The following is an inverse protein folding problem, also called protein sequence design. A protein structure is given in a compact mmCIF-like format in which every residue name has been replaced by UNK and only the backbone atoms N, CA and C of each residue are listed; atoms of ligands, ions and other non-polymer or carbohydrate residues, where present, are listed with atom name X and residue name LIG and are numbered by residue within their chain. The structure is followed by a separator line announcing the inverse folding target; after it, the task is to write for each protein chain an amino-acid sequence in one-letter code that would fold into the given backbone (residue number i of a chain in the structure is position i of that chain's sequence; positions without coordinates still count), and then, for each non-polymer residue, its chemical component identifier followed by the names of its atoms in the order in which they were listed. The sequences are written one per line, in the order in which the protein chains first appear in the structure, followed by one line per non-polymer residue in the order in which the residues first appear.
data_IF_460589486408
#
_entry.id   IF_460589486408
#
_cell.length_a   1.000
_cell.length_b   1.000
_cell.length_c   1.000
_cell.angle_alpha   90.00
_cell.angle_beta   90.00
_cell.angle_gamma   90.00
#
_symmetry.space_group_name_H-M   'P 1'
#
loop_
_entity.id
_entity.type
_entity.pdbx_description
1 polymer ?
#
# COMPACT_ATOMS: atom_id res chain seq x y z
N UNK A 1 27.52 15.65 -30.20
CA UNK A 1 26.75 15.34 -28.74
C UNK A 1 28.11 14.51 -27.64
N UNK A 2 28.27 14.98 -26.35
CA UNK A 2 28.56 13.91 -25.78
C UNK A 2 27.85 13.06 -25.65
N UNK A 3 28.90 11.63 -25.24
CA UNK A 3 28.11 10.54 -25.67
C UNK A 3 27.55 9.78 -24.45
N UNK A 4 26.70 11.07 -23.42
CA UNK A 4 25.98 10.21 -22.82
C UNK A 4 24.46 11.31 -22.79
N UNK A 5 24.54 11.80 -23.60
CA UNK A 5 22.87 12.86 -23.69
C UNK A 5 22.13 11.71 -24.86
N UNK A 6 21.14 11.67 -24.27
CA UNK A 6 19.36 10.80 -25.70
C UNK A 6 18.63 11.75 -25.88
N UNK A 7 18.62 11.85 -26.85
CA UNK A 7 17.50 12.56 -27.72
C UNK A 7 16.19 11.66 -26.80
N UNK A 8 14.95 12.33 -26.29
CA UNK A 8 14.26 12.02 -26.12
C UNK A 8 12.38 11.80 -26.93
N UNK A 9 12.82 13.02 -27.89
CA UNK A 9 11.96 13.82 -29.01
C UNK A 9 11.76 14.92 -28.76
N UNK A 10 10.08 15.52 -29.65
CA UNK A 10 9.45 16.85 -29.29
C UNK A 10 9.24 17.03 -28.13
N UNK A 11 10.02 18.35 -27.60
CA UNK A 11 9.44 19.17 -26.28
C UNK A 11 7.86 19.55 -26.50
N UNK A 12 7.24 19.53 -27.62
CA UNK A 12 6.13 20.30 -27.38
C UNK A 12 5.09 18.66 -27.22
N UNK A 13 5.43 17.46 -28.02
CA UNK A 13 4.96 16.25 -27.85
C UNK A 13 4.98 15.84 -26.22
N UNK A 14 5.84 15.91 -25.63
CA UNK A 14 6.22 15.60 -24.42
C UNK A 14 5.99 16.10 -23.33
N UNK A 15 5.70 17.68 -23.72
CA UNK A 15 4.93 18.31 -22.92
C UNK A 15 3.30 18.30 -22.45
N UNK A 16 2.77 17.49 -23.48
CA UNK A 16 1.58 17.44 -23.24
C UNK A 16 0.98 16.35 -22.72
N UNK A 17 1.96 15.72 -21.87
CA UNK A 17 1.62 14.87 -20.45
C UNK A 17 2.72 15.52 -18.88
N UNK A 18 1.42 15.88 -18.33
CA UNK A 18 2.71 16.32 -17.26
C UNK A 18 3.54 15.13 -16.55
N UNK A 19 3.45 13.88 -16.33
CA UNK A 19 4.26 12.88 -16.19
C UNK A 19 4.14 11.73 -17.08
N UNK A 20 5.10 11.05 -17.46
CA UNK A 20 5.52 9.81 -18.03
C UNK A 20 6.36 9.07 -18.17
N UNK A 21 6.55 8.00 -18.33
CA UNK A 21 7.25 6.82 -18.17
C UNK A 21 8.10 6.95 -19.68
N UNK A 22 8.97 7.27 -19.87
CA UNK A 22 10.38 7.25 -21.06
C UNK A 22 11.19 6.17 -20.65
N UNK A 23 12.08 5.49 -22.09
CA UNK A 23 13.59 5.13 -21.55
C UNK A 23 14.54 6.29 -22.21
N UNK A 24 16.04 6.27 -21.80
CA UNK A 24 16.88 7.03 -22.11
C UNK A 24 17.89 5.68 -22.10
N UNK A 25 18.20 5.09 -23.66
CA UNK A 25 19.06 4.03 -23.27
C UNK A 25 18.23 3.45 -22.76
N UNK A 26 18.90 2.21 -21.53
CA UNK A 26 18.04 0.97 -20.84
C UNK A 26 17.96 1.23 -19.43
N UNK A 27 17.97 3.24 -19.17
CA UNK A 27 17.23 2.95 -17.99
C UNK A 27 16.06 4.00 -17.98
N UNK A 28 15.15 3.40 -17.19
CA UNK A 28 13.73 3.73 -17.11
C UNK A 28 14.17 5.18 -16.40
N UNK A 29 12.94 5.97 -17.13
CA UNK A 29 12.90 7.78 -16.95
C UNK A 29 11.59 8.26 -16.54
N UNK A 30 10.88 8.35 -15.25
CA UNK A 30 10.04 9.08 -15.50
C UNK A 30 10.20 10.93 -15.71
N UNK A 31 9.90 11.22 -16.61
CA UNK A 31 9.66 12.15 -17.13
C UNK A 31 8.57 13.33 -16.82
N UNK A 32 8.90 14.25 -16.09
CA UNK A 32 8.02 15.35 -15.57
C UNK A 32 7.85 16.97 -16.46
N UNK A 33 6.82 17.19 -16.68
CA UNK A 33 6.74 18.80 -17.03
C UNK A 33 5.80 19.19 -16.69
N UNK A 34 5.95 20.65 -16.04
CA UNK A 34 5.17 21.41 -15.60
C UNK A 34 5.43 22.78 -15.86
N UNK A 35 4.41 23.69 -16.25
CA UNK A 35 4.47 24.94 -16.89
C UNK A 35 5.86 24.96 -18.01
N UNK A 36 6.31 24.08 -18.55
CA UNK A 36 6.90 23.80 -19.85
C UNK A 36 8.34 23.39 -19.21
N UNK A 37 8.65 23.24 -17.65
CA UNK A 37 9.74 22.76 -17.14
C UNK A 37 10.01 21.31 -16.81
N UNK A 38 10.83 20.90 -17.61
CA UNK A 38 11.23 19.59 -17.59
C UNK A 38 11.83 19.18 -16.53
N UNK A 39 11.42 17.55 -15.69
CA UNK A 39 12.69 16.92 -15.19
C UNK A 39 12.49 15.83 -15.17
N UNK A 40 13.75 15.26 -14.79
CA UNK A 40 13.56 13.36 -15.11
C UNK A 40 14.04 12.89 -14.09
N UNK A 41 13.69 11.52 -13.36
CA UNK A 41 14.32 11.07 -12.27
C UNK A 41 14.16 9.69 -12.94
N UNK A 42 14.44 8.91 -11.84
CA UNK A 42 14.72 7.25 -12.34
C UNK A 42 13.53 6.71 -12.38
N UNK A 43 13.11 6.30 -13.23
CA UNK A 43 11.75 5.81 -13.15
C UNK A 43 11.24 4.24 -12.31
N UNK A 44 11.79 4.19 -11.40
CA UNK A 44 11.39 3.35 -10.37
C UNK A 44 11.51 3.73 -8.65
N UNK A 45 10.42 3.51 -7.68
CA UNK A 45 10.14 3.70 -7.01
C UNK A 45 11.19 2.93 -5.40
N UNK A 46 11.86 3.62 -4.33
CA UNK A 46 12.72 3.03 -3.95
C UNK A 46 11.47 2.32 -3.01
N UNK A 47 10.86 2.49 -2.58
CA UNK A 47 9.95 1.39 -1.78
C UNK A 47 9.67 0.48 -2.15
N UNK A 48 8.95 -0.18 -3.27
CA UNK A 48 8.72 -1.81 -4.12
C UNK A 48 9.41 -1.44 -5.39
N UNK A 49 9.84 -0.46 -6.41
CA UNK A 49 9.72 -0.78 -7.78
C UNK A 49 8.84 -0.28 -8.34
N UNK A 50 7.51 0.50 -7.81
CA UNK A 50 6.81 1.14 -8.52
C UNK A 50 7.76 1.77 -9.88
N UNK A 51 6.62 2.10 -11.01
CA UNK A 51 6.55 2.57 -12.24
C UNK A 51 6.36 4.40 -11.71
N UNK A 52 7.71 5.12 -11.65
CA UNK A 52 6.68 6.25 -11.07
C UNK A 52 6.24 7.28 -12.06
N UNK A 53 7.08 6.86 -14.13
CA UNK A 53 6.35 7.61 -14.67
C UNK A 53 4.90 7.10 -15.18
N UNK A 54 4.54 6.28 -14.72
CA UNK A 54 2.62 5.94 -14.83
C UNK A 54 1.92 6.15 -13.28
N UNK A 55 2.44 7.19 -12.26
CA UNK A 55 2.10 7.66 -11.44
C UNK A 55 1.23 8.77 -11.67
N UNK A 56 1.23 9.89 -10.89
CA UNK A 56 0.35 10.71 -10.87
C UNK A 56 1.33 12.51 -9.99
N UNK A 57 1.16 13.74 -10.04
CA UNK A 57 2.08 14.78 -9.96
C UNK A 57 1.15 15.20 -8.70
N UNK A 58 1.30 15.72 -7.62
CA UNK A 58 1.03 16.25 -6.33
C UNK A 58 2.32 17.36 -6.31
N UNK A 59 2.01 18.91 -6.49
CA UNK A 59 2.53 19.83 -6.63
C UNK A 59 4.24 19.63 -7.63
N UNK A 60 5.02 19.23 -7.19
CA UNK A 60 6.52 19.22 -7.38
C UNK A 60 6.75 17.50 -7.18
N UNK A 61 6.31 16.89 -6.65
CA UNK A 61 6.02 15.45 -6.55
C UNK A 61 5.61 14.46 -7.03
N UNK A 62 6.17 13.74 -7.83
CA UNK A 62 5.63 11.79 -8.45
C UNK A 62 5.22 11.38 -7.25
N UNK A 63 4.24 11.03 -7.03
CA UNK A 63 3.18 10.55 -6.38
C UNK A 63 3.21 8.80 -7.08
N UNK A 64 3.93 7.88 -6.76
CA UNK A 64 3.59 6.46 -7.06
C UNK A 64 2.83 5.71 -7.54
N UNK A 65 2.01 4.96 -8.62
CA UNK A 65 0.99 4.74 -8.47
C UNK A 65 0.31 3.71 -7.77
N UNK A 66 1.48 2.98 -7.33
CA UNK A 66 1.27 1.72 -6.14
C UNK A 66 0.87 2.02 -4.70
N UNK A 67 1.58 2.64 -4.32
CA UNK A 67 1.81 2.97 -2.86
C UNK A 67 1.78 4.28 -2.09
N UNK A 68 1.56 5.38 -3.12
CA UNK A 68 1.32 6.55 -3.55
C UNK A 68 2.76 7.57 -2.85
N UNK A 69 4.28 6.68 -2.46
CA UNK A 69 5.38 7.09 -2.05
C UNK A 69 5.72 8.20 -2.79
N UNK A 70 6.07 9.50 -2.86
CA UNK A 70 6.43 10.47 -3.31
C UNK A 70 7.72 10.88 -3.21
N UNK A 71 7.96 11.33 -4.38
CA UNK A 71 9.78 12.03 -4.93
C UNK A 71 9.43 13.55 -5.25
N UNK A 72 10.20 14.15 -5.09
CA UNK A 72 10.40 15.94 -5.70
C UNK A 72 11.34 15.82 -7.24
N UNK A 73 10.28 15.74 -8.10
CA UNK A 73 10.39 15.73 -9.44
C UNK A 73 11.77 16.16 -10.12
N UNK A 74 12.48 16.87 -8.90
CA UNK A 74 13.79 17.95 -9.58
C UNK A 74 14.86 17.50 -8.99
N UNK A 75 14.67 17.13 -7.46
CA UNK A 75 15.69 16.75 -6.77
C UNK A 75 15.77 15.60 -6.64
N UNK A 76 14.40 14.38 -6.64
CA UNK A 76 14.54 12.81 -6.51
C UNK A 76 14.48 12.57 -4.66
N UNK A 77 14.38 13.48 -3.87
CA UNK A 77 14.03 13.75 -2.63
C UNK A 77 12.99 13.13 -1.88
N UNK A 78 12.63 11.82 -1.17
CA UNK A 78 11.40 11.87 -0.81
C UNK A 78 10.55 13.07 -0.24
N UNK A 79 9.42 12.68 0.39
CA UNK A 79 8.23 13.52 0.80
C UNK A 79 8.70 14.11 2.39
N UNK A 80 8.26 14.56 2.64
CA UNK A 80 8.78 14.98 4.58
C UNK A 80 8.53 14.18 5.39
N UNK A 81 9.46 13.78 6.21
CA UNK A 81 9.81 12.94 7.24
C UNK A 81 10.71 11.41 6.64
N UNK A 82 11.13 11.80 5.06
CA UNK A 82 11.62 10.88 4.30
C UNK A 82 13.12 11.48 3.55
N UNK A 83 13.44 12.63 3.75
CA UNK A 83 14.50 13.12 3.10
C UNK A 83 15.72 12.37 2.74
N UNK A 84 15.91 11.31 3.94
CA UNK A 84 16.37 10.63 3.24
C UNK A 84 16.86 9.75 1.98
N UNK A 85 15.95 9.00 1.46
CA UNK A 85 15.04 8.34 1.06
C UNK A 85 15.40 9.39 -0.67
N UNK A 86 16.21 8.83 -1.53
CA UNK A 86 16.33 9.39 -2.85
C UNK A 86 16.44 8.82 -3.83
N UNK A 87 15.98 8.90 -4.83
CA UNK A 87 15.69 8.29 -6.78
C UNK A 87 16.48 9.36 -7.65
N UNK A 88 17.44 8.38 -8.22
CA UNK A 88 18.37 9.27 -9.38
C UNK A 88 17.78 10.25 -9.72
N UNK A 89 18.10 11.22 -10.07
CA UNK A 89 17.72 12.67 -11.03
C UNK A 89 18.66 12.57 -12.05
N UNK A 90 18.30 13.21 -13.11
CA UNK A 90 19.21 13.12 -14.46
C UNK A 90 18.93 14.36 -14.71
N UNK A 91 19.83 14.87 -15.62
CA UNK A 91 20.27 16.44 -16.04
C UNK A 91 19.07 16.52 -17.02
N UNK A 92 18.45 17.40 -17.34
CA UNK A 92 17.49 17.44 -18.46
C UNK A 92 17.93 19.02 -19.63
N UNK A 93 17.80 18.99 -20.78
CA UNK A 93 17.81 20.44 -21.57
C UNK A 93 16.70 20.55 -22.52
N UNK A 94 16.24 21.47 -22.87
CA UNK A 94 16.05 21.39 -24.27
C UNK A 94 16.63 22.14 -25.59
N UNK A 95 17.20 21.53 -26.66
CA UNK A 95 17.83 22.36 -27.73
C UNK A 95 17.41 21.85 -28.79
N UNK A 96 16.90 23.15 -29.72
CA UNK A 96 16.19 22.75 -30.89
C UNK A 96 15.12 22.31 -30.86
N UNK A 97 13.82 22.39 -29.68
CA UNK A 97 12.75 21.91 -29.59
C UNK A 97 12.78 20.34 -29.30
N UNK A 98 13.60 20.02 -28.93
CA UNK A 98 13.90 18.24 -28.55
C UNK A 98 14.38 18.73 -26.69
N UNK A 99 13.80 17.38 -26.41
CA UNK A 99 14.16 16.91 -24.79
C UNK A 99 15.43 16.32 -25.35
N UNK A 100 16.40 16.87 -24.35
CA UNK A 100 17.57 15.86 -24.01
C UNK A 100 18.06 15.58 -22.25
N UNK A 101 18.35 14.31 -22.18
CA UNK A 101 18.46 13.53 -21.19
C UNK A 101 20.17 12.80 -20.77
N UNK A 102 20.52 13.35 -19.64
CA UNK A 102 21.80 12.92 -19.80
C UNK A 102 22.19 11.65 -18.91
N UNK A 103 22.46 10.66 -19.52
CA UNK A 103 22.52 9.30 -18.67
C UNK A 103 23.37 9.00 -17.43
N UNK A 104 24.17 9.92 -17.25
CA UNK A 104 25.10 10.39 -15.78
C UNK A 104 24.09 10.87 -15.14
N UNK A 105 23.93 10.20 -14.28
CA UNK A 105 23.13 10.71 -12.72
C UNK A 105 23.83 11.65 -12.39
N UNK A 106 22.94 12.96 -12.01
CA UNK A 106 23.14 13.85 -11.34
C UNK A 106 23.42 13.24 -9.66
N UNK A 107 22.45 12.46 -8.97
CA UNK A 107 22.22 12.41 -7.52
C UNK A 107 22.20 10.77 -7.57
N UNK A 108 23.17 9.98 -6.50
CA UNK A 108 23.06 8.50 -6.44
C UNK A 108 21.78 8.65 -6.01
N UNK A 109 21.29 7.50 -5.67
CA UNK A 109 20.40 6.33 -5.15
C UNK A 109 20.58 6.42 -3.38
N UNK A 110 19.78 6.55 -2.98
CA UNK A 110 20.09 6.13 -0.85
C UNK A 110 18.68 5.95 -0.95
N UNK A 111 18.39 5.10 -0.29
CA UNK A 111 17.28 4.13 0.27
C UNK A 111 17.75 3.74 1.97
N UNK A 112 16.97 4.81 2.74
CA UNK A 112 17.54 4.75 4.58
C UNK A 112 16.47 3.39 4.97
N UNK A 113 17.27 2.06 5.25
CA UNK A 113 16.34 1.30 6.09
C UNK A 113 15.39 1.74 7.17
N UNK A 114 14.19 1.44 6.92
CA UNK A 114 13.40 1.41 7.80
C UNK A 114 13.10 -0.32 8.88
N UNK A 115 13.09 -0.12 9.92
CA UNK A 115 12.48 -1.08 10.75
C UNK A 115 11.09 -1.58 10.04
N UNK A 116 11.32 -2.94 10.48
CA UNK A 116 10.00 -3.76 9.76
C UNK A 116 8.74 -3.58 10.80
N UNK A 117 7.66 -3.67 9.96
CA UNK A 117 6.51 -3.16 10.28
C UNK A 117 6.39 -4.46 11.43
N UNK A 118 6.16 -4.24 12.58
CA UNK A 118 5.92 -5.18 13.70
C UNK A 118 4.70 -6.10 13.35
N UNK A 119 4.29 -6.26 12.67
CA UNK A 119 3.42 -7.49 11.70
C UNK A 119 4.55 -8.33 10.79
N UNK A 120 5.16 -8.00 10.62
CA UNK A 120 6.29 -8.85 9.81
C UNK A 120 6.84 -9.72 10.27
N UNK A 121 7.04 -10.10 12.03
CA UNK A 121 7.86 -10.46 12.73
C UNK A 121 7.55 -12.03 12.05
N UNK A 122 8.14 -13.33 12.43
CA UNK A 122 7.91 -14.39 12.35
C UNK A 122 6.29 -15.41 12.87
N UNK A 123 5.62 -15.92 12.42
CA UNK A 123 4.93 -16.29 12.97
C UNK A 123 4.95 -17.11 14.66
N UNK A 124 4.85 -17.61 15.81
CA UNK A 124 5.00 -17.65 16.51
C UNK A 124 3.89 -18.41 17.68
N UNK A 125 3.93 -19.57 17.59
CA UNK A 125 2.62 -19.95 18.15
C UNK A 125 3.16 -20.81 19.90
N UNK A 126 2.76 -19.53 20.74
CA UNK A 126 3.03 -19.89 21.99
C UNK A 126 2.48 -21.17 22.73
N UNK A 127 2.96 -21.78 23.82
CA UNK A 127 2.13 -23.33 24.24
C UNK A 127 1.22 -22.42 25.04
N UNK A 128 -0.11 -22.39 25.79
CA UNK A 128 -1.08 -22.25 25.99
C UNK A 128 -2.81 -22.80 25.64
N UNK A 129 -4.06 -22.25 26.62
CA UNK A 129 -4.91 -23.32 25.94
C UNK A 129 -5.41 -22.12 24.35
N UNK A 130 -6.27 -23.14 23.74
CA UNK A 130 -6.79 -23.05 22.40
C UNK A 130 -7.09 -21.47 22.17
N UNK A 131 -7.00 -20.23 21.43
CA UNK A 131 -7.42 -19.22 21.22
C UNK A 131 -8.31 -19.32 20.26
N UNK A 132 -9.54 -18.87 20.78
CA UNK A 132 -10.23 -18.46 19.85
C UNK A 132 -10.56 -16.96 19.73
N UNK A 133 -10.57 -16.14 18.13
CA UNK A 133 -10.74 -15.20 18.00
C UNK A 133 -12.35 -15.32 17.54
N UNK A 134 -13.03 -14.28 17.68
CA UNK A 134 -14.59 -13.86 16.94
C UNK A 134 -14.41 -12.64 16.15
N UNK A 135 -14.41 -12.26 15.17
CA UNK A 135 -14.57 -11.00 14.67
C UNK A 135 -16.38 -10.98 13.68
N UNK A 136 -17.01 -10.31 14.73
CA UNK A 136 -18.25 -9.51 14.53
C UNK A 136 -17.99 -8.15 12.95
N UNK A 137 -18.83 -8.55 11.83
CA UNK A 137 -19.12 -7.69 10.83
C UNK A 137 -20.37 -7.56 11.42
N UNK A 138 -20.78 -7.30 12.38
CA UNK A 138 -22.45 -6.29 11.77
C UNK A 138 -22.21 -4.71 11.73
N UNK A 139 -22.18 -4.09 11.39
CA UNK A 139 -22.98 -2.81 10.33
C UNK A 139 -23.88 -1.93 11.34
N UNK A 140 -23.65 -1.44 12.78
CA UNK A 140 -24.54 -1.10 13.37
C UNK A 140 -24.24 0.92 13.08
N UNK A 141 -25.48 1.27 12.84
CA UNK A 141 -25.50 2.71 12.97
C UNK A 141 -24.90 3.44 14.92
N UNK A 142 -24.43 4.33 14.84
CA UNK A 142 -23.82 4.32 16.45
C UNK A 142 -25.03 5.11 17.21
N UNK A 143 -25.72 6.05 16.16
CA UNK A 143 -27.44 6.43 16.83
C UNK A 143 -28.30 5.74 17.04
N UNK A 144 -28.31 4.39 16.25
CA UNK A 144 -29.62 3.63 16.55
C UNK A 144 -29.36 2.33 16.26
N UNK A 145 -28.87 1.79 17.63
CA UNK A 145 -28.53 0.51 18.04
C UNK A 145 -29.72 -0.53 18.27
N UNK A 146 -29.50 -1.76 17.37
CA UNK A 146 -30.37 -2.79 17.25
C UNK A 146 -30.16 -3.99 18.30
N UNK A 147 -30.82 -4.74 18.07
CA UNK A 147 -30.85 -5.91 18.81
C UNK A 147 -30.04 -6.79 17.31
N UNK A 148 -28.32 -7.36 17.56
CA UNK A 148 -27.76 -8.02 16.56
C UNK A 148 -28.16 -9.96 16.86
N UNK A 149 -28.85 -10.52 15.73
CA UNK A 149 -28.37 -11.88 16.04
C UNK A 149 -27.18 -12.61 15.83
N UNK A 150 -26.29 -12.51 14.88
CA UNK A 150 -25.17 -12.63 14.52
C UNK A 150 -24.17 -12.09 15.59
N UNK A 151 -24.55 -10.64 16.50
CA UNK A 151 -23.21 -10.33 17.17
C UNK A 151 -24.09 -11.51 18.48
N UNK A 152 -25.04 -11.91 18.95
CA UNK A 152 -25.39 -12.90 20.29
C UNK A 152 -25.14 -14.04 19.60
N UNK A 153 -24.83 -14.63 18.78
CA UNK A 153 -24.61 -16.09 18.57
C UNK A 153 -23.06 -16.09 18.29
N UNK A 154 -22.15 -15.02 18.35
CA UNK A 154 -20.53 -14.68 18.26
C UNK A 154 -20.39 -14.50 20.03
N UNK A 155 -21.10 -14.06 20.84
CA UNK A 155 -21.13 -13.52 21.94
C UNK A 155 -21.37 -15.21 22.85
N UNK A 156 -22.13 -15.59 22.60
CA UNK A 156 -22.18 -16.80 23.11
C UNK A 156 -21.60 -18.12 22.62
N UNK A 157 -20.91 -18.16 21.36
CA UNK A 157 -20.10 -19.40 20.80
C UNK A 157 -18.72 -19.10 21.51
N UNK A 158 -18.16 -17.53 21.82
CA UNK A 158 -16.98 -17.24 22.54
C UNK A 158 -17.17 -17.78 23.95
N UNK A 159 -18.45 -17.26 24.63
CA UNK A 159 -18.55 -17.45 26.12
C UNK A 159 -18.84 -18.96 26.11
N UNK A 160 -19.21 -20.02 25.39
CA UNK A 160 -18.76 -21.31 25.20
C UNK A 160 -17.57 -22.12 25.42
N UNK A 161 -17.33 -21.23 24.21
CA UNK A 161 -15.57 -21.86 24.26
C UNK A 161 -14.76 -20.85 25.52
N UNK A 162 -14.92 -20.32 26.11
CA UNK A 162 -14.52 -19.60 27.56
C UNK A 162 -14.42 -20.71 28.80
N UNK A 163 -15.86 -21.19 28.72
CA UNK A 163 -16.46 -22.11 29.49
C UNK A 163 -15.43 -23.49 29.39
N UNK A 164 -14.95 -23.58 28.33
CA UNK A 164 -13.99 -24.93 27.53
C UNK A 164 -12.67 -24.82 28.40
N UNK A 165 -12.26 -23.36 28.84
CA UNK A 165 -10.64 -23.06 29.01
C UNK A 165 -10.58 -22.66 27.47
N UNK A 166 -10.65 -22.32 26.82
CA UNK A 166 -10.19 -21.65 25.70
C UNK A 166 -9.68 -20.28 26.11
N UNK A 167 -8.84 -19.43 25.58
CA UNK A 167 -8.47 -18.20 25.49
C UNK A 167 -9.16 -17.38 24.79
N UNK A 168 -10.46 -16.48 24.79
CA UNK A 168 -11.36 -15.75 23.46
C UNK A 168 -11.26 -14.27 23.70
N UNK A 169 -11.37 -13.73 22.27
CA UNK A 169 -11.21 -12.20 22.25
C UNK A 169 -12.32 -11.84 21.39
N UNK A 170 -13.04 -10.54 21.30
CA UNK A 170 -14.23 -10.43 20.34
C UNK A 170 -13.60 -8.80 19.47
N UNK A 171 -13.40 -9.10 18.20
CA UNK A 171 -13.27 -7.75 17.07
C UNK A 171 -14.12 -7.65 16.42
N UNK A 172 -15.10 -6.33 16.65
CA UNK A 172 -15.70 -5.70 16.04
C UNK A 172 -15.49 -4.56 15.25
N UNK A 173 -15.35 -5.61 13.62
CA UNK A 173 -14.88 -4.24 12.66
C UNK A 173 -16.24 -2.77 12.39
N UNK A 174 -17.22 -2.98 13.24
CA UNK A 174 -18.13 -1.92 13.38
C UNK A 174 -17.36 -0.66 14.45
N UNK A 175 -16.43 -1.56 15.06
CA UNK A 175 -15.78 -0.12 15.85
C UNK A 175 -14.43 0.29 15.74
N UNK A 176 -14.11 -0.69 14.27
CA UNK A 176 -12.44 -0.29 13.34
C UNK A 176 -12.07 0.99 12.30
N UNK A 177 -11.28 1.65 12.62
CA UNK A 177 -11.01 2.94 11.40
C UNK A 177 -10.14 2.08 10.24
N UNK A 178 -10.42 1.25 9.38
CA UNK A 178 -9.56 0.99 7.86
C UNK A 178 -10.27 1.19 6.85
N UNK A 179 -9.44 1.16 5.75
CA UNK A 179 -9.47 1.68 4.77
C UNK A 179 -9.82 -0.10 3.61
N UNK A 180 -10.43 0.36 2.83
CA UNK A 180 -11.20 -0.65 1.76
C UNK A 180 -9.70 -1.23 0.85
N UNK A 181 -9.46 -2.15 0.39
CA UNK A 181 -8.53 -2.52 -0.69
C UNK A 181 -8.06 -1.45 -1.77
N UNK A 182 -7.08 -1.63 -2.11
CA UNK A 182 -6.64 -0.40 -3.95
C UNK A 182 -6.52 -1.10 -4.77
N UNK A 183 -6.92 -2.55 -4.46
CA UNK A 183 -6.35 -3.48 -5.92
C UNK A 183 -4.75 -3.48 -6.18
N UNK A 184 -3.84 -3.26 -5.16
CA UNK A 184 -2.87 -3.12 -5.50
C UNK A 184 -2.20 -4.67 -6.56
N UNK A 185 -2.70 -5.93 -6.21
CA UNK A 185 -2.33 -7.12 -6.47
C UNK A 185 -2.71 -6.74 -7.90
N UNK A 186 -3.75 -6.55 -8.48
CA UNK A 186 -4.46 -6.52 -9.93
C UNK A 186 -3.57 -4.72 -10.33
N UNK A 187 -2.59 -4.33 -10.00
CA UNK A 187 -1.95 -3.20 -10.77
C UNK A 187 -0.44 -3.89 -10.92
N UNK A 188 0.02 -4.85 -9.82
CA UNK A 188 1.30 -5.45 -9.70
C UNK A 188 1.23 -6.61 -8.90
N UNK A 189 2.06 -8.28 -9.10
CA UNK A 189 1.72 -8.65 -8.34
C UNK A 189 2.78 -8.25 -6.85
N UNK A 190 3.56 -7.86 -7.21
CA UNK A 190 4.44 -7.24 -6.63
C UNK A 190 4.31 -5.71 -5.48
N UNK A 191 3.35 -5.36 -5.85
CA UNK A 191 2.66 -4.16 -5.24
C UNK A 191 1.76 -5.18 -3.79
N UNK A 192 1.37 -5.65 -3.89
CA UNK A 192 0.40 -6.56 -2.85
C UNK A 192 1.57 -6.97 -1.96
N UNK A 193 1.98 -6.58 -0.81
CA UNK A 193 2.64 -6.81 -0.08
C UNK A 193 2.37 -7.78 2.14
N UNK A 194 2.40 -8.19 2.09
CA UNK A 194 2.75 -8.41 4.03
C UNK A 194 3.69 -8.07 4.24
N UNK A 195 3.36 -6.77 5.79
CA UNK A 195 2.23 -6.53 5.64
C UNK A 195 1.40 -6.05 5.11
N UNK A 196 -0.22 -5.46 4.78
CA UNK A 196 -0.66 -5.06 3.82
C UNK A 196 -0.19 -3.72 3.57
N UNK A 197 0.10 -3.43 2.33
CA UNK A 197 0.62 -1.99 1.79
C UNK A 197 -0.14 -0.92 2.68
N UNK A 198 -1.17 -0.80 2.51
CA UNK A 198 -2.44 0.16 3.30
C UNK A 198 -1.73 0.12 4.69
N UNK A 199 -2.06 -0.24 5.09
CA UNK A 199 -1.59 -0.64 6.90
C UNK A 199 0.13 -0.30 6.95
N UNK A 200 0.94 -0.30 6.00
CA UNK A 200 2.41 0.46 6.19
C UNK A 200 2.44 1.62 5.97
N UNK A 201 1.49 2.03 4.93
CA UNK A 201 1.32 3.49 5.39
C UNK A 201 0.48 4.13 5.79
N UNK A 202 -0.27 4.11 6.07
CA UNK A 202 -1.18 4.87 7.71
C UNK A 202 -1.01 3.49 8.78
N UNK A 203 -0.31 4.27 10.01
CA UNK A 203 -0.50 3.81 11.30
C UNK A 203 -1.66 4.25 12.11
N UNK A 204 -2.36 4.63 11.41
CA UNK A 204 -3.82 4.65 12.18
C UNK A 204 -4.67 3.51 11.69
N UNK A 205 -4.49 2.57 10.76
CA UNK A 205 -5.24 1.95 10.34
C UNK A 205 -5.49 0.56 11.29
N UNK A 206 -6.62 0.61 11.54
CA UNK A 206 -7.07 0.10 12.95
C UNK A 206 -7.07 -2.00 12.33
N UNK A 207 -6.97 -2.60 11.03
CA UNK A 207 -6.92 -3.31 10.17
C UNK A 207 -5.41 -4.24 10.94
N UNK A 208 -4.54 -3.58 11.68
CA UNK A 208 -3.72 -3.98 12.29
C UNK A 208 -4.31 -5.77 13.35
N UNK A 209 -5.11 -5.22 14.56
CA UNK A 209 -6.14 -5.92 14.81
C UNK A 209 -6.46 -6.97 14.77
N UNK A 210 -6.91 -7.02 13.07
CA UNK A 210 -7.34 -8.12 12.96
C UNK A 210 -6.22 -9.09 11.87
N UNK A 211 -5.44 -8.17 11.93
CA UNK A 211 -4.76 -9.52 10.83
C UNK A 211 -3.56 -9.82 12.43
N UNK A 212 -3.48 -9.39 13.44
CA UNK A 212 -2.54 -9.87 14.87
C UNK A 212 -3.44 -10.74 15.28
N UNK A 213 -4.67 -10.55 15.63
CA UNK A 213 -5.53 -11.99 15.52
C UNK A 213 -5.48 -12.96 14.73
N UNK A 214 -5.86 -12.76 13.41
CA UNK A 214 -5.46 -14.18 12.35
C UNK A 214 -4.65 -14.91 11.89
N UNK A 215 -3.29 -13.76 12.14
CA UNK A 215 -1.95 -14.94 11.86
C UNK A 215 -1.06 -14.60 12.73
N UNK A 216 -0.96 -14.13 13.99
CA UNK A 216 -0.12 -14.36 14.64
C UNK A 216 -1.11 -15.26 16.18
N UNK A 217 -2.21 -14.75 16.16
CA UNK A 217 -2.39 -15.23 18.12
C UNK A 217 -3.70 -16.24 17.64
N UNK A 218 -5.05 -15.99 16.54
CA UNK A 218 -5.75 -16.96 17.16
C UNK A 218 -5.53 -18.36 16.59
N UNK A 219 -5.96 -19.26 17.14
CA UNK A 219 -5.93 -20.89 16.73
C UNK A 219 -7.13 -21.74 15.52
N UNK A 220 -8.38 -20.68 16.61
CA UNK A 220 -9.48 -20.80 15.72
C UNK A 220 -10.01 -19.17 15.78
N UNK A 221 -10.88 -18.87 14.37
CA UNK A 221 -11.52 -17.98 14.19
C UNK A 221 -12.88 -18.02 13.44
N UNK A 222 -13.72 -17.66 14.55
CA UNK A 222 -15.05 -17.82 14.24
C UNK A 222 -15.22 -16.09 13.86
N UNK A 223 -16.04 -16.26 12.60
CA UNK A 223 -16.83 -15.02 12.21
C UNK A 223 -18.28 -15.20 11.69
N UNK A 224 -18.64 -13.86 12.28
CA UNK A 224 -20.34 -13.71 12.28
C UNK A 224 -20.84 -12.68 11.65
N UNK A 225 -21.51 -12.45 10.49
CA UNK A 225 -22.12 -11.75 9.43
C UNK A 225 -23.34 -11.92 9.50
N UNK A 226 -24.02 -10.53 9.66
CA UNK A 226 -25.58 -10.21 8.93
C UNK A 226 -25.64 -10.92 7.76
N UNK A 227 -26.21 -11.41 7.67
CA UNK A 227 -26.82 -12.20 6.30
C UNK A 227 -28.08 -11.05 5.65
N UNK A 228 -28.04 -10.78 4.63
CA UNK A 228 -29.34 -9.56 3.70
C UNK A 228 -29.17 -10.16 2.92
N UNK A 229 -30.52 -10.82 2.01
CA UNK A 229 -30.73 -10.89 0.67
C UNK A 229 -29.69 -11.79 0.34
N UNK A 230 -29.01 -13.16 1.26
CA UNK A 230 -28.10 -13.78 0.95
C UNK A 230 -26.60 -13.49 1.07
N UNK A 231 -26.66 -12.44 0.87
CA UNK A 231 -25.48 -12.03 1.10
C UNK A 231 -24.41 -11.62 2.43
N UNK A 232 -23.27 -11.68 2.65
CA UNK A 232 -22.42 -10.87 3.69
C UNK A 232 -22.33 -9.25 3.89
N UNK A 233 -22.37 -9.14 5.39
CA UNK A 233 -21.99 -7.66 5.12
C UNK A 233 -20.96 -7.26 4.30
N UNK A 234 -21.44 -6.05 4.16
CA UNK A 234 -20.39 -5.25 3.77
C UNK A 234 -18.59 -5.11 4.56
N UNK A 235 -18.95 -4.84 5.41
CA UNK A 235 -17.53 -4.95 6.48
C UNK A 235 -17.15 -6.45 6.23
N UNK A 236 -17.80 -7.31 5.90
CA UNK A 236 -16.98 -8.44 5.51
C UNK A 236 -16.20 -8.68 4.29
N UNK A 237 -16.73 -8.04 3.35
CA UNK A 237 -16.24 -8.14 1.97
C UNK A 237 -14.66 -7.03 2.16
N UNK A 238 -15.15 -5.55 2.63
CA UNK A 238 -13.93 -4.96 2.92
C UNK A 238 -13.08 -5.57 3.29
N UNK A 239 -12.95 -6.81 4.64
CA UNK A 239 -12.13 -7.22 5.82
C UNK A 239 -11.28 -7.99 4.90
N UNK A 240 -12.12 -8.90 4.01
CA UNK A 240 -11.84 -10.09 3.17
C UNK A 240 -10.96 -9.70 2.11
N UNK A 241 -11.13 -8.73 1.11
CA UNK A 241 -10.25 -8.14 0.51
C UNK A 241 -9.17 -7.53 0.76
N UNK A 242 -8.97 -6.95 1.98
CA UNK A 242 -7.64 -6.67 2.46
C UNK A 242 -6.99 -8.15 3.30
N UNK A 243 -7.07 -8.70 3.50
CA UNK A 243 -6.60 -10.08 3.73
C UNK A 243 -5.81 -11.02 2.04
N UNK A 244 -6.59 -10.60 1.26
CA UNK A 244 -5.71 -10.59 0.32
C UNK A 244 -3.83 -11.19 0.33
N UNK A 245 -3.46 -9.88 1.09
CA UNK A 245 -1.88 -9.62 1.42
C UNK A 245 -1.25 -10.95 1.91
N UNK A 246 -2.38 -11.35 2.94
CA UNK A 246 -1.76 -12.63 3.51
C UNK A 246 -1.69 -14.10 2.54
N UNK A 247 -3.17 -13.76 1.56
CA UNK A 247 -3.44 -14.87 0.97
C UNK A 247 -1.89 -15.21 0.28
N UNK A 248 -1.47 -14.08 -0.49
CA UNK A 248 -0.80 -13.73 -1.83
C UNK A 248 0.90 -14.64 -1.38
N UNK A 249 0.78 -14.35 0.44
CA UNK A 249 2.41 -15.18 0.73
C UNK A 249 2.47 -16.04 1.01
N UNK A 250 1.23 -16.92 1.21
CA UNK A 250 0.94 -18.80 1.05
C UNK A 250 1.27 -18.90 -0.76
N UNK A 251 0.70 -18.75 -1.50
CA UNK A 251 0.19 -18.91 -2.86
C UNK A 251 1.66 -18.63 -3.83
N UNK A 252 2.43 -17.38 -3.44
CA UNK A 252 3.69 -17.08 -4.33
C UNK A 252 4.93 -17.55 -3.77
#
# INVERSE_FOLDING_TARGET
MGEDWVDLGSAEALARRPLQRVKAGDVPIALSCIDGAFAAVHGACNHVGGPLGEGTLEGDYIVCPWHHWKFHRQTGIGEGGFETDRIPTYPVKVENGRVLVNLKAATKRSRAPHDPHPLARAVQRAEGPVRVAGLSTTAMEKGAPRYSGSDHLLESALAAAGAQGCETQLIRLGQLKFRTCEGFYSKAARACTWPCSITQMDDTDEMTAVYEALVHWADVVLVATPIRWGQASSLYFKMAERLNCVQNQVTA
#
